data_IF_619466744361
#
_entry.id   IF_619466744361
#
_cell.length_a   1.000
_cell.length_b   1.000
_cell.length_c   1.000
_cell.angle_alpha   90.00
_cell.angle_beta   90.00
_cell.angle_gamma   90.00
#
_symmetry.space_group_name_H-M   'P 1'
#
loop_
_entity.id
_entity.type
_entity.pdbx_description
1 polymer ?
#
# COMPACT_ATOMS: atom_id res chain seq x y z
N UNK A 1 -14.14 45.11 16.55
CA UNK A 1 -13.55 44.49 14.75
C UNK A 1 -14.19 43.87 14.00
N UNK A 2 -15.72 44.37 13.77
CA UNK A 2 -16.49 42.92 13.14
C UNK A 2 -15.96 42.43 11.74
N UNK A 3 -15.90 41.19 11.47
CA UNK A 3 -15.08 40.70 10.09
C UNK A 3 -16.30 40.29 9.44
N UNK A 4 -17.15 40.59 8.64
CA UNK A 4 -18.19 40.21 7.78
C UNK A 4 -18.19 38.83 7.25
N UNK A 5 -19.09 37.85 7.76
CA UNK A 5 -18.86 36.59 6.62
C UNK A 5 -19.67 36.24 5.33
N UNK A 6 -18.64 36.15 4.31
CA UNK A 6 -19.08 35.73 3.07
C UNK A 6 -19.34 34.82 2.34
N UNK A 7 -20.89 33.95 3.36
CA UNK A 7 -21.15 32.71 2.45
C UNK A 7 -21.41 32.60 0.80
N UNK A 8 -20.59 32.29 -0.02
CA UNK A 8 -20.76 32.19 -1.60
C UNK A 8 -20.76 31.06 -1.12
N UNK A 9 -21.94 30.50 -2.08
CA UNK A 9 -22.47 28.95 -2.25
C UNK A 9 -21.49 28.26 -3.47
N UNK A 10 -20.89 28.14 -3.68
CA UNK A 10 -19.91 27.09 -4.70
C UNK A 10 -21.03 26.17 -5.66
N UNK A 11 -21.65 27.05 -6.73
CA UNK A 11 -22.52 27.00 -7.72
C UNK A 11 -21.83 25.34 -7.99
N UNK A 12 -22.43 24.23 -7.48
CA UNK A 12 -21.67 22.94 -7.84
C UNK A 12 -21.86 22.68 -9.14
N UNK A 13 -21.30 22.86 -10.43
CA UNK A 13 -21.78 22.79 -12.10
C UNK A 13 -21.26 21.76 -12.13
N UNK A 14 -21.76 20.40 -11.89
CA UNK A 14 -21.66 18.58 -12.05
C UNK A 14 -21.38 19.32 -14.07
N UNK A 15 -20.70 19.43 -14.46
CA UNK A 15 -20.09 19.21 -15.67
C UNK A 15 -20.16 17.24 -16.07
N UNK A 16 -20.70 16.88 -16.91
CA UNK A 16 -21.10 15.61 -17.33
C UNK A 16 -19.77 15.17 -17.75
N UNK A 17 -18.63 14.90 -17.22
CA UNK A 17 -17.29 14.47 -17.52
C UNK A 17 -17.60 13.18 -18.92
N UNK A 18 -16.90 14.43 -20.23
CA UNK A 18 -17.33 13.63 -21.65
C UNK A 18 -16.40 12.57 -21.42
N UNK A 19 -16.20 11.28 -21.12
CA UNK A 19 -15.48 10.00 -20.80
C UNK A 19 -14.97 10.24 -22.59
N UNK A 20 -13.63 10.51 -23.09
CA UNK A 20 -13.28 10.40 -23.86
C UNK A 20 -12.64 9.37 -24.27
N UNK A 21 -13.41 8.52 -24.81
CA UNK A 21 -13.42 6.58 -25.15
C UNK A 21 -11.66 6.56 -25.96
N UNK A 22 -11.11 7.01 -25.39
CA UNK A 22 -10.04 6.66 -26.42
C UNK A 22 -9.65 5.28 -27.13
N UNK A 23 -9.93 4.35 -26.87
CA UNK A 23 -10.32 2.80 -26.67
C UNK A 23 -9.64 2.26 -28.16
N UNK A 24 -10.99 3.02 -29.54
CA UNK A 24 -10.66 2.50 -30.70
C UNK A 24 -9.51 2.68 -31.49
N UNK A 25 -8.42 1.45 -31.62
CA UNK A 25 -7.00 1.87 -32.35
C UNK A 25 -7.24 1.83 -33.75
N UNK A 26 -8.96 1.51 -34.49
CA UNK A 26 -8.90 1.53 -35.93
C UNK A 26 -9.75 2.87 -36.08
N UNK A 27 -9.67 3.79 -35.17
CA UNK A 27 -10.08 5.55 -35.56
C UNK A 27 -8.50 6.34 -35.73
N UNK A 28 -7.46 5.62 -34.83
CA UNK A 28 -6.60 6.25 -35.08
C UNK A 28 -5.62 5.82 -36.19
N UNK A 29 -5.23 5.06 -37.22
CA UNK A 29 -4.83 5.61 -38.33
C UNK A 29 -5.60 5.75 -39.40
N UNK A 30 -6.74 6.24 -39.19
CA UNK A 30 -7.52 7.03 -40.50
C UNK A 30 -6.92 8.23 -40.10
N UNK A 31 -7.15 8.82 -38.76
CA UNK A 31 -6.73 10.12 -38.86
C UNK A 31 -5.48 10.78 -39.06
N UNK A 32 -4.20 9.61 -38.88
CA UNK A 32 -2.84 10.12 -38.95
C UNK A 32 -2.68 9.74 -40.52
N UNK A 33 -3.22 9.05 -41.18
CA UNK A 33 -3.74 9.25 -42.66
C UNK A 33 -4.18 10.27 -42.91
N UNK A 34 -5.47 10.53 -42.83
CA UNK A 34 -5.77 12.06 -43.09
C UNK A 34 -5.02 13.31 -42.98
N UNK A 35 -4.35 12.95 -41.80
CA UNK A 35 -3.66 14.58 -41.35
C UNK A 35 -2.59 14.45 -42.49
N UNK A 36 -1.86 13.37 -42.73
CA UNK A 36 -0.90 13.39 -43.57
C UNK A 36 -1.32 13.65 -45.34
N UNK A 37 -2.32 13.70 -45.04
CA UNK A 37 -2.72 14.00 -46.81
C UNK A 37 -2.95 15.55 -46.80
N UNK A 38 -3.13 16.01 -45.30
CA UNK A 38 -3.31 17.45 -45.39
C UNK A 38 -1.94 18.05 -45.34
N UNK A 39 -1.32 17.65 -44.31
CA UNK A 39 -0.07 17.90 -44.35
C UNK A 39 0.70 18.05 -45.65
N UNK A 40 0.38 17.64 -47.11
CA UNK A 40 1.14 17.54 -48.09
C UNK A 40 0.18 17.80 -49.19
N UNK A 41 -0.45 18.77 -48.61
CA UNK A 41 -1.44 19.51 -49.58
C UNK A 41 -0.88 20.37 -49.89
N UNK A 42 -0.37 20.95 -50.99
CA UNK A 42 0.14 22.08 -51.36
C UNK A 42 -0.53 23.36 -51.40
N UNK A 43 -1.87 23.07 -51.58
CA UNK A 43 -3.16 24.39 -51.10
C UNK A 43 -3.26 24.98 -50.21
N UNK A 44 -2.69 23.99 -49.20
CA UNK A 44 -2.81 24.83 -47.62
C UNK A 44 -2.07 25.18 -46.80
N UNK A 45 -2.18 26.73 -46.22
CA UNK A 45 -1.29 27.57 -45.92
C UNK A 45 -0.66 26.93 -44.58
N UNK A 46 0.66 27.50 -44.67
CA UNK A 46 1.98 26.64 -43.53
C UNK A 46 1.93 26.74 -42.12
N UNK A 47 0.81 27.79 -41.64
CA UNK A 47 0.68 27.96 -40.27
C UNK A 47 -0.42 26.81 -39.95
N UNK A 48 -1.53 26.69 -40.82
CA UNK A 48 -2.25 25.26 -40.54
C UNK A 48 -1.66 24.09 -40.68
N UNK A 49 -0.64 23.55 -41.56
CA UNK A 49 -0.11 22.56 -41.18
C UNK A 49 0.76 22.37 -40.01
N UNK A 50 1.52 23.64 -39.78
CA UNK A 50 2.48 23.67 -38.38
C UNK A 50 1.76 22.99 -37.18
N UNK A 51 -0.12 24.06 -37.28
CA UNK A 51 -0.94 24.22 -36.13
C UNK A 51 -1.70 22.23 -35.97
N UNK A 52 -1.24 21.64 -37.34
CA UNK A 52 -1.82 20.19 -37.18
C UNK A 52 -0.82 19.08 -36.56
N UNK A 53 0.49 19.40 -37.43
CA UNK A 53 1.78 18.97 -36.70
C UNK A 53 2.15 18.93 -35.02
N UNK A 54 1.50 19.94 -34.91
CA UNK A 54 1.78 20.42 -33.09
C UNK A 54 0.90 19.43 -32.09
N UNK A 55 -0.33 19.37 -32.87
CA UNK A 55 -1.85 19.13 -32.83
C UNK A 55 -1.45 16.99 -32.08
N UNK A 56 -0.72 16.79 -33.34
CA UNK A 56 -0.29 15.28 -33.72
C UNK A 56 0.08 14.83 -32.50
N UNK A 57 1.55 16.15 -32.29
CA UNK A 57 2.48 15.71 -31.14
C UNK A 57 1.99 15.34 -30.19
N UNK A 58 1.28 16.79 -29.94
CA UNK A 58 0.92 16.57 -28.08
C UNK A 58 -0.43 15.08 -27.76
N UNK A 59 -0.95 14.67 -29.48
CA UNK A 59 -1.75 13.77 -29.14
C UNK A 59 -1.29 12.41 -28.26
N UNK A 60 0.30 12.40 -29.40
CA UNK A 60 1.19 11.38 -29.49
C UNK A 60 1.81 10.95 -28.07
N UNK A 61 1.99 12.58 -26.97
CA UNK A 61 2.17 12.73 -25.81
C UNK A 61 1.26 11.97 -24.87
N UNK A 62 0.03 12.82 -24.96
CA UNK A 62 -1.04 12.50 -24.43
C UNK A 62 -1.36 10.92 -24.15
N UNK A 63 -1.30 9.87 -25.39
CA UNK A 63 -1.68 8.99 -25.31
C UNK A 63 -0.43 8.20 -25.00
N UNK A 64 0.71 8.64 -24.58
CA UNK A 64 1.77 7.78 -23.89
C UNK A 64 1.81 8.44 -22.70
N UNK A 65 1.18 8.99 -21.68
CA UNK A 65 0.63 9.61 -20.60
C UNK A 65 -0.56 8.51 -20.12
N UNK A 66 -1.49 8.66 -20.90
CA UNK A 66 -2.75 7.46 -20.72
C UNK A 66 -2.36 6.21 -20.31
N UNK A 67 -1.20 5.35 -21.54
CA UNK A 67 -0.93 4.32 -21.27
C UNK A 67 0.13 4.59 -19.96
N UNK A 68 0.82 4.97 -19.29
CA UNK A 68 1.76 4.98 -18.38
C UNK A 68 0.76 5.51 -17.16
N UNK A 69 -0.24 5.71 -17.32
CA UNK A 69 -1.25 6.15 -16.20
C UNK A 69 -2.19 4.97 -16.04
N UNK A 70 -2.29 3.89 -16.81
CA UNK A 70 -3.03 2.44 -16.73
C UNK A 70 -2.26 1.71 -16.64
N UNK A 71 -0.90 1.90 -16.46
CA UNK A 71 0.18 0.85 -16.19
C UNK A 71 0.18 1.57 -14.63
N UNK A 72 0.56 2.38 -13.85
CA UNK A 72 0.29 2.90 -12.68
C UNK A 72 -1.12 2.45 -11.98
N UNK A 73 -1.70 2.61 -12.59
CA UNK A 73 -3.15 2.36 -12.07
C UNK A 73 -3.52 0.50 -12.13
N UNK A 74 -2.80 0.06 -12.42
CA UNK A 74 -2.73 -1.86 -12.78
C UNK A 74 -2.49 -2.15 -11.79
N UNK A 75 -0.78 -1.03 -11.50
CA UNK A 75 0.27 -1.52 -10.12
C UNK A 75 0.00 -1.35 -9.48
N UNK A 76 -1.10 -0.01 -8.85
CA UNK A 76 -1.47 0.54 -7.55
C UNK A 76 -2.75 -0.53 -7.01
N UNK A 77 -3.32 -0.74 -8.35
CA UNK A 77 -4.11 -2.14 -7.66
C UNK A 77 -3.46 -3.00 -7.06
N UNK A 78 -2.53 -3.54 -7.84
CA UNK A 78 -1.97 -5.14 -7.35
C UNK A 78 -1.73 -4.77 -5.67
N UNK A 79 -0.68 -3.83 -5.92
CA UNK A 79 0.11 -3.12 -4.70
C UNK A 79 -1.33 -3.22 -3.39
N UNK A 80 -2.07 -2.60 -3.51
CA UNK A 80 -3.39 -2.31 -2.35
C UNK A 80 -3.60 -4.05 -2.20
N UNK A 81 -3.38 -4.71 -3.39
CA UNK A 81 -4.35 -6.35 -2.59
C UNK A 81 -3.21 -6.44 -2.03
N UNK A 82 -2.01 -7.00 -2.21
CA UNK A 82 -0.94 -7.35 -1.44
C UNK A 82 -0.86 -6.80 -0.18
N UNK A 83 -1.52 -5.47 0.11
CA UNK A 83 -1.19 -4.75 1.24
C UNK A 83 -2.14 -5.34 2.48
N UNK A 84 -3.68 -5.58 1.69
CA UNK A 84 -4.76 -5.95 2.20
C UNK A 84 -4.75 -7.85 2.72
N UNK A 85 -3.58 -8.32 2.40
CA UNK A 85 -3.61 -9.08 2.40
C UNK A 85 -2.32 -9.51 3.59
N UNK A 86 -1.57 -9.06 3.83
CA UNK A 86 -0.21 -8.88 4.65
C UNK A 86 -1.37 -8.23 5.76
N UNK A 87 -1.73 -6.97 5.71
CA UNK A 87 -2.42 -6.58 6.70
C UNK A 87 -3.47 -7.58 7.68
N UNK A 88 -4.03 -8.92 6.54
CA UNK A 88 -5.01 -9.49 7.48
C UNK A 88 -3.98 -10.46 8.60
N UNK A 89 -2.73 -10.91 7.23
CA UNK A 89 -1.94 -11.65 7.89
C UNK A 89 -1.19 -11.53 9.32
N UNK A 90 -1.00 -10.13 9.50
CA UNK A 90 -0.66 -9.48 10.29
C UNK A 90 -1.45 -9.42 12.06
N UNK A 91 -3.03 -9.37 11.69
CA UNK A 91 -4.11 -9.46 12.32
C UNK A 91 -4.01 -10.52 13.00
N UNK A 92 -3.84 -12.09 11.84
CA UNK A 92 -3.97 -12.98 11.89
C UNK A 92 -2.95 -13.46 13.27
N UNK A 93 -1.57 -13.23 12.85
CA UNK A 93 -0.39 -13.65 13.69
C UNK A 93 -0.46 -12.65 15.03
N UNK A 94 -0.79 -11.18 15.50
CA UNK A 94 -1.01 -10.63 16.46
C UNK A 94 -2.11 -11.67 17.10
N UNK A 95 -3.21 -12.00 16.76
CA UNK A 95 -4.13 -12.63 17.50
C UNK A 95 -3.83 -14.21 18.29
N UNK A 96 -2.64 -15.10 17.47
CA UNK A 96 -2.20 -16.13 17.56
C UNK A 96 -1.05 -15.80 18.80
N UNK A 97 -0.40 -15.03 18.91
CA UNK A 97 0.60 -14.93 19.62
C UNK A 97 -0.30 -14.25 21.57
N UNK A 98 -1.30 -13.17 20.85
CA UNK A 98 -2.09 -13.05 22.17
C UNK A 98 -2.82 -14.09 22.80
N UNK A 99 -3.02 -15.44 22.06
CA UNK A 99 -3.51 -16.57 22.72
C UNK A 99 -2.46 -17.23 22.99
N UNK A 100 -1.21 -17.76 23.25
CA UNK A 100 -0.26 -18.23 23.31
C UNK A 100 -0.19 -17.18 24.33
N UNK A 101 0.20 -16.22 24.42
CA UNK A 101 0.90 -15.50 25.39
C UNK A 101 -0.22 -15.44 26.91
N UNK A 102 -1.68 -15.64 26.21
CA UNK A 102 -2.47 -16.01 27.27
C UNK A 102 -2.64 -17.41 28.07
N UNK A 103 -2.42 -18.63 27.00
CA UNK A 103 -2.13 -19.96 27.67
C UNK A 103 -0.63 -19.53 28.39
N UNK A 104 0.10 -19.13 28.16
CA UNK A 104 1.62 -19.32 28.74
C UNK A 104 1.46 -18.78 29.94
N UNK A 105 0.71 -17.39 30.65
CA UNK A 105 0.46 -16.58 31.50
C UNK A 105 -0.62 -17.89 32.26
N UNK A 106 -1.33 -18.59 31.70
CA UNK A 106 -2.42 -19.71 32.56
C UNK A 106 -1.79 -20.69 33.09
N UNK A 107 -0.47 -21.36 32.27
CA UNK A 107 0.64 -22.02 33.09
C UNK A 107 1.57 -21.36 34.02
N UNK A 108 1.81 -20.31 34.44
CA UNK A 108 3.35 -20.12 35.05
C UNK A 108 1.93 -19.84 36.28
N UNK A 109 1.26 -19.73 36.85
CA UNK A 109 0.79 -19.67 38.37
C UNK A 109 0.19 -20.91 39.14
N UNK A 110 0.56 -21.19 40.49
CA UNK A 110 1.60 -21.44 41.12
C UNK A 110 1.48 -22.63 41.41
N UNK A 111 2.84 -23.88 40.80
CA UNK A 111 2.80 -25.12 41.85
C UNK A 111 4.21 -24.77 43.00
N UNK A 112 3.29 -24.04 44.07
CA UNK A 112 4.11 -23.63 45.07
C UNK A 112 3.37 -23.90 46.46
N UNK A 113 2.50 -24.96 46.54
CA UNK A 113 2.02 -25.52 47.67
C UNK A 113 2.47 -27.19 47.71
N UNK A 114 3.18 -27.37 48.48
CA UNK A 114 2.77 -28.71 48.72
C UNK A 114 4.67 -29.34 48.58
N UNK A 115 5.75 -29.18 48.82
CA UNK A 115 6.53 -29.76 49.09
C UNK A 115 7.52 -29.58 51.00
N UNK A 116 6.55 -29.44 52.04
CA UNK A 116 7.76 -29.36 53.40
C UNK A 116 8.31 -31.17 53.00
N UNK A 117 9.47 -30.63 52.49
CA UNK A 117 10.43 -31.94 52.86
C UNK A 117 11.51 -31.35 54.19
N UNK A 118 11.29 -32.36 55.02
CA UNK A 118 12.45 -31.83 56.46
C UNK A 118 14.13 -31.77 56.15
N UNK A 119 15.10 -30.81 56.23
CA UNK A 119 16.52 -31.09 56.72
C UNK A 119 17.00 -31.60 55.40
N UNK A 120 17.59 -30.77 54.89
CA UNK A 120 19.18 -30.62 54.01
C UNK A 120 20.21 -30.46 55.38
N UNK A 121 21.12 -31.27 55.71
CA UNK A 121 22.15 -30.99 56.33
C UNK A 121 22.97 -30.68 55.24
N UNK A 122 23.24 -29.13 55.71
CA UNK A 122 24.52 -28.70 54.91
C UNK A 122 25.95 -29.67 55.00
N UNK A 123 26.83 -29.27 53.72
CA UNK A 123 27.60 -29.62 53.49
C UNK A 123 29.11 -29.85 54.68
N UNK A 124 29.02 -28.60 55.60
CA UNK A 124 29.66 -28.47 56.86
C UNK A 124 28.95 -29.71 58.08
N UNK A 125 28.04 -29.86 57.63
CA UNK A 125 27.64 -31.11 59.34
C UNK A 125 28.15 -32.22 59.09
N UNK A 126 28.06 -32.36 57.49
CA UNK A 126 28.54 -33.85 56.83
C UNK A 126 30.16 -33.77 57.88
N UNK A 127 31.26 -32.51 57.12
CA UNK A 127 32.49 -32.70 57.55
C UNK A 127 33.26 -31.93 59.31
N UNK A 128 32.15 -31.80 59.84
CA UNK A 128 31.95 -32.05 61.37
C UNK A 128 32.10 -33.18 62.00
N UNK A 129 31.36 -34.10 61.37
CA UNK A 129 30.67 -35.59 62.18
C UNK A 129 32.73 -36.32 61.75
N UNK A 130 33.42 -36.12 60.82
CA UNK A 130 34.30 -37.04 59.97
C UNK A 130 35.27 -36.29 60.90
N UNK A 131 35.52 -35.65 61.97
CA UNK A 131 36.47 -35.12 62.68
C UNK A 131 36.48 -35.61 63.88
N UNK A 132 35.48 -36.13 64.18
CA UNK A 132 35.00 -36.45 65.76
C UNK A 132 35.18 -38.27 65.81
N UNK A 133 35.81 -38.48 64.58
CA UNK A 133 35.65 -40.37 64.68
C UNK A 133 37.30 -40.54 64.86
N UNK A 134 38.32 -39.77 64.21
CA UNK A 134 39.74 -39.98 64.63
C UNK A 134 40.29 -39.22 65.51
N UNK A 135 39.60 -39.29 66.92
CA UNK A 135 40.89 -39.24 68.17
C UNK A 135 40.31 -40.49 68.99
#
# INVERSE_FOLDING_TARGET
MDTPLASNPVQGRRGKKHRLDLSSPAANDDLIRAIDLIINDQSLPSHLKAAMGCMLEIREQLNTVVAKNKELADENTAVHARNKELESEVLSLKSQISTLKQALSSQSSPLSKSLAVPNSHTLEDIERRRCHHRS
#
